data_IF_887427236168
#
_entry.id   IF_887427236168
#
_cell.length_a   1.000
_cell.length_b   1.000
_cell.length_c   1.000
_cell.angle_alpha   90.00
_cell.angle_beta   90.00
_cell.angle_gamma   90.00
#
_symmetry.space_group_name_H-M   'P 1'
#
loop_
_entity.id
_entity.type
_entity.pdbx_description
1 polymer ?
#
# COMPACT_ATOMS: atom_id res chain seq x y z
N UNK A 1 58.15 67.00 3.39
CA UNK A 1 56.82 66.33 3.76
C UNK A 1 56.45 64.99 3.25
N UNK A 2 56.86 64.81 1.95
CA UNK A 2 56.72 63.69 1.04
C UNK A 2 57.05 62.09 1.47
N UNK A 3 57.94 61.89 2.42
CA UNK A 3 57.89 60.61 3.77
C UNK A 3 56.40 60.04 4.31
N UNK A 4 55.85 60.90 5.19
CA UNK A 4 54.75 60.85 5.66
C UNK A 4 53.86 60.20 4.96
N UNK A 5 53.94 60.95 3.82
CA UNK A 5 52.43 60.81 2.97
C UNK A 5 52.57 59.25 2.61
N UNK A 6 53.96 58.46 2.19
CA UNK A 6 53.86 57.50 1.58
C UNK A 6 53.59 56.05 3.08
N UNK A 7 54.01 56.84 4.10
CA UNK A 7 53.66 55.79 5.25
C UNK A 7 52.30 55.59 5.54
N UNK A 8 51.07 56.69 5.48
CA UNK A 8 50.37 56.75 5.54
C UNK A 8 49.26 55.37 4.27
N UNK A 9 49.98 56.02 3.07
CA UNK A 9 49.52 55.16 1.62
C UNK A 9 49.56 53.45 1.99
N UNK A 10 50.91 53.63 2.83
CA UNK A 10 51.04 51.81 3.27
C UNK A 10 50.16 51.17 4.46
N UNK A 11 50.16 51.30 4.80
CA UNK A 11 48.91 51.81 6.41
C UNK A 11 47.57 51.20 5.53
N UNK A 12 47.16 52.46 4.79
CA UNK A 12 45.53 52.11 4.34
C UNK A 12 45.49 50.89 3.25
N UNK A 13 46.82 50.74 2.48
CA UNK A 13 47.01 49.60 1.67
C UNK A 13 46.97 48.14 2.89
N UNK A 14 47.66 48.30 3.90
CA UNK A 14 47.57 47.14 4.52
C UNK A 14 46.67 47.01 5.00
N UNK A 15 45.29 47.94 5.79
CA UNK A 15 44.32 47.78 6.24
C UNK A 15 43.04 47.45 4.79
N UNK A 16 43.16 47.75 4.09
CA UNK A 16 42.52 47.29 2.75
C UNK A 16 42.90 45.43 2.72
N UNK A 17 44.29 44.91 2.65
CA UNK A 17 44.26 44.09 2.24
C UNK A 17 43.90 43.19 3.51
N UNK A 18 43.90 43.41 4.49
CA UNK A 18 42.93 43.04 5.69
C UNK A 18 41.33 42.72 5.61
N UNK A 19 40.87 43.50 5.15
CA UNK A 19 39.92 43.56 4.84
C UNK A 19 38.87 42.42 3.77
N UNK A 20 39.51 41.98 2.88
CA UNK A 20 39.58 41.11 2.30
C UNK A 20 38.95 39.39 2.89
N UNK A 21 40.58 39.13 4.00
CA UNK A 21 40.22 37.90 4.35
C UNK A 21 39.04 37.63 5.73
N UNK A 22 38.41 38.79 5.72
CA UNK A 22 37.75 38.81 7.10
C UNK A 22 36.06 37.96 6.86
N UNK A 23 35.66 38.40 5.52
CA UNK A 23 34.46 38.01 4.91
C UNK A 23 34.03 36.42 4.09
N UNK A 24 35.03 35.59 4.75
CA UNK A 24 34.66 33.86 3.92
C UNK A 24 33.86 32.93 4.82
N UNK A 25 33.53 33.46 6.61
CA UNK A 25 32.50 32.68 6.91
C UNK A 25 31.04 33.23 7.05
N UNK A 26 30.59 34.01 5.58
CA UNK A 26 29.14 35.17 5.80
C UNK A 26 28.73 34.35 4.86
N UNK A 27 28.96 33.74 4.32
CA UNK A 27 28.15 32.99 2.65
C UNK A 27 28.31 31.61 3.22
N UNK A 28 28.74 30.93 4.08
CA UNK A 28 28.43 29.51 4.46
C UNK A 28 27.02 29.87 5.32
N UNK A 29 25.97 29.83 4.93
CA UNK A 29 24.78 29.24 5.21
C UNK A 29 24.76 27.60 5.27
N UNK A 30 24.91 27.19 6.49
CA UNK A 30 24.24 26.03 6.77
C UNK A 30 22.59 25.98 6.16
N UNK A 31 22.37 25.47 5.16
CA UNK A 31 21.27 25.03 5.11
C UNK A 31 20.53 24.06 5.89
N UNK A 32 19.88 24.46 6.50
CA UNK A 32 19.31 24.25 7.47
C UNK A 32 18.11 23.17 7.33
N UNK A 33 17.10 23.37 5.61
CA UNK A 33 16.19 23.40 4.72
C UNK A 33 16.10 21.97 3.86
N UNK A 34 17.49 22.05 3.62
CA UNK A 34 17.57 20.72 2.83
C UNK A 34 18.42 19.53 3.69
N UNK A 35 17.32 18.68 3.72
CA UNK A 35 18.51 17.15 4.25
C UNK A 35 18.85 16.81 2.78
N UNK A 36 20.51 16.74 3.00
CA UNK A 36 20.90 15.91 2.06
C UNK A 36 20.99 14.71 2.01
N UNK A 37 20.94 14.18 1.23
CA UNK A 37 21.20 12.73 0.65
C UNK A 37 22.81 12.26 1.97
N UNK A 38 23.59 13.15 2.35
CA UNK A 38 24.42 12.56 3.29
C UNK A 38 23.78 12.26 4.60
N UNK A 39 22.33 12.84 4.71
CA UNK A 39 21.52 12.17 6.33
C UNK A 39 21.72 10.86 6.13
N UNK A 40 21.79 9.66 5.03
CA UNK A 40 21.25 8.64 4.61
C UNK A 40 23.51 7.90 4.89
N UNK A 41 23.99 8.59 4.98
CA UNK A 41 25.22 8.74 5.25
C UNK A 41 25.38 7.86 7.40
N UNK A 42 24.43 8.16 7.40
CA UNK A 42 24.56 7.77 9.18
C UNK A 42 23.32 6.64 9.32
N UNK A 43 23.79 6.29 10.20
CA UNK A 43 22.98 5.28 11.22
C UNK A 43 21.56 5.51 11.42
N UNK A 44 21.11 6.96 12.34
CA UNK A 44 20.47 7.75 12.42
C UNK A 44 19.29 7.83 11.18
N UNK A 45 19.42 8.26 10.14
CA UNK A 45 19.05 8.74 8.93
C UNK A 45 18.73 7.28 8.14
N UNK A 46 19.54 5.96 8.04
CA UNK A 46 19.20 4.94 7.70
C UNK A 46 18.09 4.33 8.53
N UNK A 47 17.98 4.32 9.80
CA UNK A 47 16.99 3.31 10.22
C UNK A 47 15.70 4.43 10.24
N UNK A 48 15.79 5.95 9.67
CA UNK A 48 14.79 6.85 9.21
C UNK A 48 13.98 6.48 7.67
N UNK A 49 15.07 6.16 6.87
CA UNK A 49 14.93 5.71 5.53
C UNK A 49 14.53 4.34 5.84
N UNK A 50 14.46 3.53 6.81
CA UNK A 50 13.95 2.23 6.85
C UNK A 50 12.47 1.94 7.28
N UNK A 51 12.09 3.30 8.15
CA UNK A 51 10.70 3.61 8.20
C UNK A 51 9.97 4.08 7.45
N UNK A 52 10.69 5.07 6.58
CA UNK A 52 9.91 5.82 5.14
C UNK A 52 9.72 4.73 4.21
N UNK A 53 10.32 4.04 3.68
CA UNK A 53 9.83 3.11 2.75
C UNK A 53 8.81 2.35 2.83
N UNK A 54 8.60 2.04 4.37
CA UNK A 54 6.99 1.10 4.77
C UNK A 54 5.74 1.86 3.85
N UNK A 55 5.90 2.91 3.69
CA UNK A 55 4.76 3.84 2.91
C UNK A 55 4.65 3.75 1.86
N UNK A 56 5.44 2.48 0.88
CA UNK A 56 5.20 1.47 -0.16
C UNK A 56 3.83 0.73 -0.10
N UNK A 57 4.00 0.09 1.52
CA UNK A 57 3.11 -1.02 1.56
C UNK A 57 1.57 -0.07 1.18
N UNK A 58 1.28 1.09 2.11
CA UNK A 58 0.33 1.62 2.03
C UNK A 58 -0.32 2.04 0.69
N UNK A 59 0.61 2.07 -0.23
CA UNK A 59 0.15 3.02 -1.30
C UNK A 59 -0.52 1.99 -2.40
N UNK A 60 -0.39 0.58 -1.86
CA UNK A 60 -1.14 -0.08 -2.40
C UNK A 60 -2.81 -0.76 -1.44
N UNK A 61 -3.05 0.18 -1.42
CA UNK A 61 -4.02 -0.06 0.15
C UNK A 61 -4.36 1.02 0.86
N UNK A 62 -4.39 2.52 0.33
CA UNK A 62 -5.00 3.78 0.66
C UNK A 62 -6.05 4.43 0.04
N UNK A 63 -6.24 4.41 -1.26
CA UNK A 63 -7.28 5.24 -2.06
C UNK A 63 -7.71 4.31 -3.44
N UNK A 64 -8.86 5.05 -4.07
CA UNK A 64 -9.30 4.72 -5.12
C UNK A 64 -8.45 3.62 -6.53
N UNK A 65 -6.95 4.32 -6.59
CA UNK A 65 -6.31 4.17 -7.86
C UNK A 65 -5.64 2.79 -7.34
N UNK A 66 -5.38 2.00 -6.21
CA UNK A 66 -4.76 0.92 -5.63
C UNK A 66 -6.02 -0.44 -6.25
N UNK A 67 -7.33 0.28 -5.64
CA UNK A 67 -8.03 -0.72 -5.84
C UNK A 67 -8.59 -0.74 -7.44
N UNK A 68 -8.70 0.35 -8.22
CA UNK A 68 -8.53 0.56 -9.49
C UNK A 68 -7.74 -0.42 -10.52
N UNK A 69 -6.49 -0.42 -9.53
CA UNK A 69 -5.61 -1.38 -10.68
C UNK A 69 -5.56 -2.48 -9.93
N UNK A 70 -5.99 -3.17 -8.86
CA UNK A 70 -5.97 -4.34 -8.62
C UNK A 70 -6.92 -5.36 -8.30
N UNK A 71 -8.40 -4.75 -8.60
CA UNK A 71 -9.51 -5.57 -8.47
C UNK A 71 -10.38 -5.21 -9.73
N UNK A 72 -10.12 -4.01 -10.36
CA UNK A 72 -10.94 -4.21 -11.96
C UNK A 72 -10.21 -4.72 -13.26
N UNK A 73 -10.71 -5.04 -13.87
CA UNK A 73 -10.90 -5.99 -14.86
C UNK A 73 -10.76 -7.41 -14.70
N UNK A 74 -11.14 -7.91 -13.33
CA UNK A 74 -11.75 -9.25 -13.80
C UNK A 74 -13.03 -9.39 -13.67
N UNK A 75 -13.41 -10.72 -13.28
CA UNK A 75 -15.20 -10.89 -12.79
C UNK A 75 -14.96 -10.78 -11.29
N UNK A 76 -14.66 -10.38 -10.79
CA UNK A 76 -15.31 -10.17 -9.16
C UNK A 76 -15.90 -9.03 -8.99
N UNK A 77 -15.21 -7.89 -9.59
CA UNK A 77 -15.87 -6.59 -9.77
C UNK A 77 -15.88 -5.79 -10.20
N UNK A 78 -17.11 -4.54 -10.50
CA UNK A 78 -16.98 -3.96 -11.32
C UNK A 78 -17.58 -2.51 -11.53
N UNK A 79 -17.13 -1.33 -12.09
CA UNK A 79 -17.34 -0.11 -11.95
C UNK A 79 -18.54 0.05 -11.34
N UNK A 80 -18.34 1.35 -9.83
CA UNK A 80 -19.93 1.45 -9.44
C UNK A 80 -20.13 2.36 -10.26
N UNK A 81 -21.17 3.59 -9.24
CA UNK A 81 -21.32 4.57 -9.84
C UNK A 81 -21.40 5.55 -10.78
N UNK A 82 -20.18 6.62 -10.68
CA UNK A 82 -19.56 7.46 -10.74
C UNK A 82 -18.63 6.76 -12.40
N UNK A 83 -18.30 5.96 -12.66
CA UNK A 83 -17.89 5.68 -13.88
C UNK A 83 -16.45 6.04 -14.53
N UNK A 84 -16.13 6.80 -13.24
CA UNK A 84 -14.55 7.41 -13.58
C UNK A 84 -13.85 6.82 -13.99
N UNK A 85 -13.85 5.25 -13.20
CA UNK A 85 -12.47 4.41 -13.88
C UNK A 85 -13.10 3.07 -14.50
N UNK A 86 -14.13 3.74 -15.23
CA UNK A 86 -14.58 2.38 -16.11
C UNK A 86 -13.99 2.37 -16.91
N UNK A 87 -12.87 2.42 -17.62
CA UNK A 87 -11.42 2.00 -18.76
C UNK A 87 -10.83 0.63 -18.09
N UNK A 88 -10.49 0.95 -16.54
CA UNK A 88 -10.41 -0.12 -16.12
C UNK A 88 -10.96 -1.44 -16.02
N UNK A 89 -11.62 -1.52 -16.29
CA UNK A 89 -12.49 -2.32 -16.28
C UNK A 89 -13.09 -3.01 -17.40
N UNK A 90 -13.29 -2.14 -18.37
CA UNK A 90 -13.91 -2.35 -20.04
C UNK A 90 -12.58 -2.55 -20.86
N UNK A 91 -11.30 -2.08 -20.47
CA UNK A 91 -10.56 -2.55 -21.31
C UNK A 91 -10.58 -1.58 -23.12
N UNK A 92 -11.46 -0.73 -22.61
CA UNK A 92 -11.71 -0.03 -24.27
C UNK A 92 -10.79 0.80 -24.58
N UNK A 93 -10.80 1.37 -25.73
CA UNK A 93 -9.59 2.63 -26.49
C UNK A 93 -9.41 4.00 -25.73
N UNK A 94 -10.25 3.46 -24.37
CA UNK A 94 -10.00 4.79 -23.72
C UNK A 94 -9.22 4.63 -21.99
N UNK A 95 -8.34 3.46 -22.11
CA UNK A 95 -7.95 2.78 -21.02
C UNK A 95 -6.14 3.25 -21.76
N UNK A 96 -5.70 4.49 -20.94
CA UNK A 96 -4.90 5.23 -21.10
C UNK A 96 -3.81 5.14 -19.91
N UNK A 97 -2.55 4.88 -19.92
CA UNK A 97 -1.45 5.08 -18.98
C UNK A 97 -1.19 6.72 -18.18
N UNK A 98 -1.84 7.58 -19.25
CA UNK A 98 -1.58 8.99 -18.63
C UNK A 98 -3.38 9.45 -17.81
N UNK A 99 -4.15 8.73 -18.33
CA UNK A 99 -5.79 9.08 -17.66
C UNK A 99 -5.58 8.48 -16.55
N UNK A 100 -5.96 9.07 -15.70
CA UNK A 100 -6.61 9.07 -14.40
C UNK A 100 -5.05 8.61 -13.41
N UNK A 101 -5.29 8.47 -11.96
CA UNK A 101 -4.08 8.45 -10.71
C UNK A 101 -3.60 7.00 -10.63
N UNK A 102 -3.34 6.05 -12.20
CA UNK A 102 -3.21 4.73 -11.97
C UNK A 102 -1.86 4.15 -12.40
N UNK A 103 -1.73 3.74 -13.37
CA UNK A 103 -0.32 3.12 -13.99
C UNK A 103 1.00 3.98 -14.15
N UNK A 104 0.88 5.38 -14.38
CA UNK A 104 2.09 6.62 -14.11
C UNK A 104 2.49 6.18 -12.82
N UNK A 105 1.48 6.34 -11.95
CA UNK A 105 1.58 6.83 -10.69
C UNK A 105 2.27 5.64 -9.85
N UNK A 106 2.04 4.02 -10.32
CA UNK A 106 2.09 2.59 -9.68
C UNK A 106 3.91 2.54 -10.11
N UNK A 107 4.49 3.22 -12.18
CA UNK A 107 5.22 2.84 -11.92
C UNK A 107 6.51 4.38 -10.89
N UNK A 108 5.98 5.52 -10.90
CA UNK A 108 6.79 6.00 -9.98
C UNK A 108 7.33 5.71 -8.66
N UNK A 109 5.88 5.50 -8.43
CA UNK A 109 5.65 4.94 -6.97
C UNK A 109 7.25 3.61 -6.68
N UNK A 110 6.61 2.79 -7.27
CA UNK A 110 7.65 1.60 -7.21
C UNK A 110 9.29 1.87 -7.71
N UNK A 111 9.50 2.62 -8.53
CA UNK A 111 10.86 3.33 -8.65
C UNK A 111 11.58 4.33 -7.74
N UNK A 112 10.63 4.95 -7.25
CA UNK A 112 11.15 5.76 -5.97
C UNK A 112 11.23 4.68 -4.34
N UNK A 113 10.48 3.54 -4.11
CA UNK A 113 10.78 2.62 -3.10
C UNK A 113 11.97 2.08 -3.62
N UNK A 114 12.12 1.70 -4.98
CA UNK A 114 13.45 0.93 -5.55
C UNK A 114 14.65 1.76 -5.19
N UNK A 115 14.57 3.11 -5.46
CA UNK A 115 15.68 3.98 -5.09
C UNK A 115 15.76 4.13 -3.41
N UNK A 116 14.67 4.22 -2.53
CA UNK A 116 15.03 4.35 -1.66
C UNK A 116 15.74 2.61 -0.53
N UNK A 117 15.47 1.72 -1.52
CA UNK A 117 16.12 0.34 -1.14
C UNK A 117 17.44 0.33 -1.51
N UNK A 118 17.66 0.85 -2.59
CA UNK A 118 19.00 0.52 -3.28
C UNK A 118 20.33 1.52 -1.97
N UNK A 119 19.80 2.69 -1.52
CA UNK A 119 20.27 3.48 -1.06
C UNK A 119 20.26 2.72 0.45
N UNK A 120 19.03 2.26 1.46
CA UNK A 120 19.49 0.79 2.43
C UNK A 120 20.47 -0.04 2.22
N UNK A 121 20.88 -0.78 0.79
CA UNK A 121 21.09 -2.20 1.19
C UNK A 121 22.73 -1.81 0.51
N UNK A 122 22.78 -0.66 0.15
CA UNK A 122 24.36 -0.05 -0.21
C UNK A 122 24.81 0.52 0.78
N UNK A 123 23.73 1.47 1.63
CA UNK A 123 24.82 2.62 3.01
C UNK A 123 24.62 1.78 4.20
N UNK A 124 23.77 1.02 4.36
CA UNK A 124 23.79 -0.05 5.86
C UNK A 124 25.39 -0.73 5.89
N UNK A 125 25.62 -1.39 4.64
CA UNK A 125 26.68 -2.29 4.79
C UNK A 125 28.23 -1.66 4.89
N UNK A 126 28.18 -0.05 4.84
CA UNK A 126 29.08 1.13 4.27
C UNK A 126 29.05 1.83 5.74
N UNK A 127 28.07 2.55 6.58
CA UNK A 127 27.73 3.32 7.23
C UNK A 127 27.30 2.72 8.71
N UNK A 128 26.31 1.97 8.45
CA UNK A 128 25.77 1.10 9.97
C UNK A 128 26.68 0.33 10.68
N UNK A 129 26.90 0.35 12.03
CA UNK A 129 27.68 -0.65 12.75
C UNK A 129 27.08 -1.92 12.47
N UNK A 130 28.21 -2.92 12.19
CA UNK A 130 28.14 -4.18 11.39
C UNK A 130 27.74 -4.94 12.99
N UNK A 131 27.96 -4.75 14.18
CA UNK A 131 27.91 -5.36 15.10
C UNK A 131 26.41 -5.29 16.26
N UNK A 132 25.97 -4.03 15.25
CA UNK A 132 24.16 -4.05 16.03
C UNK A 132 23.35 -4.81 16.07
N UNK A 133 22.08 -5.43 16.64
CA UNK A 133 21.43 -6.09 16.47
C UNK A 133 20.58 -5.92 15.06
N UNK A 134 20.31 -4.66 14.65
CA UNK A 134 19.50 -4.10 13.69
C UNK A 134 19.96 -4.11 12.30
N UNK A 135 21.42 -4.58 11.85
CA UNK A 135 22.05 -4.15 11.02
C UNK A 135 21.64 -5.18 9.78
N UNK A 136 21.35 -6.26 10.18
CA UNK A 136 20.78 -7.68 9.34
C UNK A 136 19.36 -7.45 9.34
N UNK A 137 18.81 -6.59 9.94
CA UNK A 137 17.11 -6.78 9.56
C UNK A 137 17.02 -5.52 8.79
N UNK A 138 17.95 -4.43 9.21
CA UNK A 138 17.83 -2.90 8.06
C UNK A 138 18.23 -3.77 6.25
N UNK A 139 19.59 -4.46 6.33
CA UNK A 139 20.00 -4.87 5.17
C UNK A 139 18.73 -6.04 4.46
N UNK A 140 17.88 -7.03 5.21
CA UNK A 140 16.81 -7.41 4.73
C UNK A 140 15.75 -6.93 4.67
N UNK A 141 15.25 -5.66 5.28
CA UNK A 141 14.12 -4.57 5.07
C UNK A 141 14.56 -4.23 3.33
N UNK A 142 15.78 -3.33 3.38
CA UNK A 142 15.92 -3.23 1.94
C UNK A 142 15.92 -4.39 1.04
N UNK A 143 16.19 -5.19 0.91
CA UNK A 143 16.00 -6.26 -0.15
C UNK A 143 14.80 -6.84 -0.25
N UNK A 144 13.83 -6.69 1.04
CA UNK A 144 12.74 -7.13 0.76
C UNK A 144 11.77 -5.48 -0.14
N UNK A 145 11.93 -4.62 0.41
CA UNK A 145 11.00 -3.61 -0.64
C UNK A 145 11.48 -3.56 -1.86
N UNK A 146 12.93 -3.63 -2.36
CA UNK A 146 13.52 -4.02 -3.50
C UNK A 146 12.85 -5.06 -4.38
N UNK A 147 13.05 -6.09 -4.03
CA UNK A 147 12.05 -7.47 -4.07
C UNK A 147 10.57 -7.17 -4.86
N UNK A 148 9.67 -6.54 -4.00
CA UNK A 148 8.51 -6.34 -3.55
C UNK A 148 7.95 -5.33 -4.84
N UNK A 149 8.84 -4.33 -4.68
CA UNK A 149 8.68 -2.98 -5.74
C UNK A 149 8.83 -3.84 -7.15
N UNK A 150 9.79 -4.48 -7.48
CA UNK A 150 9.95 -4.93 -8.75
C UNK A 150 9.30 -6.29 -9.01
N UNK A 151 8.44 -6.81 -7.89
CA UNK A 151 7.48 -8.13 -7.76
C UNK A 151 6.47 -7.07 -8.37
N UNK A 152 6.22 -6.28 -7.88
CA UNK A 152 4.62 -5.43 -8.45
C UNK A 152 4.80 -4.83 -10.05
N UNK A 153 6.11 -4.88 -10.49
CA UNK A 153 6.53 -4.20 -11.58
C UNK A 153 6.63 -5.47 -12.40
N UNK A 154 6.79 -6.31 -12.51
CA UNK A 154 6.79 -7.82 -13.14
C UNK A 154 5.40 -8.04 -13.43
N UNK A 155 4.51 -8.36 -12.84
CA UNK A 155 3.13 -8.52 -12.43
C UNK A 155 2.61 -7.81 -13.75
N UNK A 156 2.86 -6.40 -13.37
CA UNK A 156 1.99 -5.60 -14.34
C UNK A 156 2.30 -5.16 -15.51
N UNK A 157 3.90 -5.54 -15.84
CA UNK A 157 4.72 -4.82 -17.06
C UNK A 157 5.67 -5.88 -17.57
N UNK A 158 5.91 -6.96 -17.06
CA UNK A 158 6.83 -8.02 -17.69
C UNK A 158 7.88 -7.49 -17.22
N UNK A 159 9.06 -7.26 -17.73
CA UNK A 159 10.60 -7.02 -17.71
C UNK A 159 10.61 -5.39 -17.77
N UNK A 160 11.59 -5.29 -16.86
CA UNK A 160 11.44 -3.46 -16.78
C UNK A 160 12.81 -3.30 -15.87
N UNK A 161 13.58 -1.98 -16.77
CA UNK A 161 15.17 -1.73 -16.18
C UNK A 161 15.28 -1.92 -14.77
N UNK A 162 16.31 -2.77 -14.75
CA UNK A 162 16.72 -2.69 -13.24
C UNK A 162 18.11 -2.07 -12.55
N UNK A 163 17.39 -1.43 -12.05
CA UNK A 163 17.99 -0.39 -10.96
C UNK A 163 18.39 -0.87 -9.71
N UNK A 164 19.99 -1.26 -9.55
CA UNK A 164 20.33 -2.24 -8.38
C UNK A 164 21.22 -1.31 -7.80
N UNK A 165 21.56 -0.24 -7.93
CA UNK A 165 22.74 0.88 -7.38
C UNK A 165 21.64 2.09 -7.19
N UNK A 166 22.20 3.16 -5.74
CA UNK A 166 21.70 4.84 -5.83
C UNK A 166 21.76 5.25 -7.10
N UNK A 167 20.80 5.64 -7.72
CA UNK A 167 21.21 6.62 -9.12
C UNK A 167 21.95 7.99 -8.36
N UNK A 168 23.22 8.61 -8.87
CA UNK A 168 24.01 9.34 -9.41
C UNK A 168 23.23 10.61 -10.16
N UNK A 169 22.87 11.48 -9.90
CA UNK A 169 22.30 12.87 -11.04
C UNK A 169 21.53 12.05 -11.97
N UNK A 170 21.16 12.95 -12.70
CA UNK A 170 19.95 12.70 -13.52
C UNK A 170 20.47 11.77 -14.61
N UNK A 171 19.72 10.53 -15.25
CA UNK A 171 20.08 9.28 -15.68
C UNK A 171 18.30 9.51 -16.34
N UNK A 172 18.14 9.21 -17.75
CA UNK A 172 16.97 9.35 -19.11
C UNK A 172 17.36 7.84 -19.54
N UNK A 173 18.53 7.19 -19.50
CA UNK A 173 18.78 5.85 -20.25
C UNK A 173 18.85 4.76 -19.81
N UNK A 174 17.58 4.20 -20.13
CA UNK A 174 17.07 2.96 -19.32
C UNK A 174 16.91 2.03 -20.10
N UNK A 175 17.49 0.50 -20.18
CA UNK A 175 17.21 -0.57 -21.10
C UNK A 175 16.47 -1.29 -20.08
N UNK A 176 15.44 -1.81 -20.71
CA UNK A 176 14.40 -2.99 -20.25
C UNK A 176 15.16 -4.26 -20.11
N UNK A 177 15.39 -4.56 -18.89
CA UNK A 177 15.41 -6.20 -18.74
C UNK A 177 14.13 -7.13 -19.37
N UNK A 178 14.71 -8.39 -19.63
CA UNK A 178 14.02 -9.47 -19.92
C UNK A 178 12.67 -9.68 -18.55
N UNK A 179 11.56 -10.13 -18.82
CA UNK A 179 10.60 -10.93 -17.44
C UNK A 179 11.34 -11.64 -16.92
N UNK A 180 11.92 -12.94 -17.45
CA UNK A 180 13.18 -13.58 -16.18
C UNK A 180 14.47 -12.96 -15.46
N UNK A 181 15.00 -12.18 -16.18
CA UNK A 181 16.15 -11.66 -15.30
C UNK A 181 15.21 -10.43 -14.09
N UNK A 182 14.24 -9.99 -14.44
CA UNK A 182 13.21 -9.17 -13.42
C UNK A 182 12.82 -10.59 -12.50
N UNK A 183 12.47 -11.69 -12.61
CA UNK A 183 12.26 -12.33 -11.56
C UNK A 183 13.48 -12.92 -11.05
N UNK A 184 14.28 -13.26 -11.72
CA UNK A 184 15.74 -13.55 -10.94
C UNK A 184 16.19 -12.72 -10.20
N UNK A 185 16.08 -11.24 -10.42
CA UNK A 185 16.05 -10.18 -9.90
C UNK A 185 15.28 -10.46 -8.48
N UNK A 186 13.91 -10.54 -8.19
CA UNK A 186 13.04 -10.47 -7.09
C UNK A 186 13.54 -11.29 -6.28
N UNK A 187 13.35 -13.11 -6.91
CA UNK A 187 14.16 -14.35 -5.83
C UNK A 187 15.19 -14.12 -5.35
N UNK A 188 16.04 -13.57 -5.77
CA UNK A 188 17.68 -13.38 -5.37
C UNK A 188 17.38 -12.62 -4.18
N UNK A 189 16.72 -11.15 -4.16
CA UNK A 189 16.45 -10.43 -3.53
C UNK A 189 15.62 -10.92 -2.02
N UNK A 190 14.27 -11.68 -2.30
CA UNK A 190 13.46 -12.10 -1.39
C UNK A 190 14.17 -13.37 -0.43
N UNK A 191 15.66 -14.46 -1.17
CA UNK A 191 15.92 -15.27 -0.82
C UNK A 191 16.76 -14.30 0.23
N UNK A 192 17.63 -12.77 0.26
CA UNK A 192 18.36 -12.37 1.07
C UNK A 192 17.66 -11.67 2.38
N UNK A 193 16.51 -10.85 1.73
CA UNK A 193 15.54 -10.88 2.98
C UNK A 193 15.11 -11.89 3.60
N UNK A 194 14.89 -12.86 3.10
CA UNK A 194 14.30 -14.40 4.24
C UNK A 194 15.85 -15.14 5.17
N UNK A 195 17.02 -14.99 4.80
CA UNK A 195 17.95 -15.17 5.33
C UNK A 195 18.07 -13.90 6.64
N UNK A 196 18.10 -13.04 6.03
CA UNK A 196 18.48 -11.72 7.34
C UNK A 196 17.05 -11.31 8.09
N UNK A 197 15.98 -10.73 7.69
CA UNK A 197 15.44 -10.87 8.64
C UNK A 197 14.99 -11.56 9.69
N UNK A 198 14.34 -11.18 11.02
CA UNK A 198 13.57 -11.79 11.87
C UNK A 198 12.63 -12.48 11.95
N UNK A 199 12.69 -13.40 12.76
CA UNK A 199 11.18 -14.56 12.83
C UNK A 199 10.12 -13.68 13.01
N UNK A 200 10.85 -12.74 14.55
CA UNK A 200 9.68 -11.84 15.47
C UNK A 200 10.33 -10.43 15.07
N UNK A 201 9.07 -9.09 14.75
CA UNK A 201 9.91 -8.31 14.24
C UNK A 201 9.89 -7.46 16.18
N UNK A 202 10.64 -6.38 15.38
CA UNK A 202 11.15 -5.47 16.76
C UNK A 202 9.90 -4.33 17.01
N UNK A 203 9.12 -4.00 16.40
CA UNK A 203 7.88 -3.46 15.81
C UNK A 203 6.80 -4.38 15.27
N UNK A 204 5.79 -3.94 15.89
CA UNK A 204 4.53 -4.48 15.13
C UNK A 204 4.41 -3.59 13.32
N UNK A 205 4.32 -4.56 12.76
CA UNK A 205 4.12 -3.73 10.86
C UNK A 205 5.29 -4.05 10.24
N UNK A 206 7.12 -3.83 11.12
CA UNK A 206 7.83 -4.13 10.56
C UNK A 206 8.00 -5.81 9.52
N UNK A 207 8.63 -5.80 8.41
CA UNK A 207 8.74 -7.19 8.02
C UNK A 207 9.37 -7.59 8.46
N UNK A 208 9.32 -9.36 8.43
CA UNK A 208 9.35 -10.57 9.09
C UNK A 208 9.97 -11.77 8.02
N UNK A 209 11.13 -12.04 8.88
CA UNK A 209 11.68 -13.77 7.86
C UNK A 209 9.93 -14.65 7.11
N UNK A 210 8.99 -14.48 7.70
CA UNK A 210 7.77 -14.76 7.27
C UNK A 210 6.97 -14.31 6.46
N UNK A 211 7.11 -12.76 5.97
CA UNK A 211 6.77 -12.16 4.99
C UNK A 211 7.96 -12.25 3.71
N UNK A 212 8.99 -12.26 4.04
CA UNK A 212 9.87 -12.53 2.75
C UNK A 212 9.53 -14.36 2.35
N UNK A 213 9.43 -14.97 3.00
CA UNK A 213 9.06 -16.57 3.04
C UNK A 213 7.64 -16.83 2.04
N UNK A 214 6.52 -15.94 2.59
CA UNK A 214 5.52 -15.68 2.10
C UNK A 214 5.64 -15.08 0.47
N UNK A 215 6.57 -13.82 0.29
CA UNK A 215 6.35 -13.43 -1.23
C UNK A 215 7.73 -13.92 -2.00
N UNK A 216 8.73 -14.92 -1.81
CA UNK A 216 9.82 -15.73 -1.82
C UNK A 216 8.82 -17.25 -2.44
N UNK A 217 7.78 -17.79 -1.92
CA UNK A 217 6.92 -18.37 -2.31
C UNK A 217 6.34 -18.25 -3.44
N UNK A 218 5.15 -16.85 -3.35
CA UNK A 218 4.81 -16.08 -4.19
C UNK A 218 5.49 -15.96 -5.69
N UNK A 219 6.48 -15.28 -5.60
CA UNK A 219 7.13 -15.20 -6.64
C UNK A 219 7.68 -16.40 -7.38
N UNK A 220 8.24 -17.40 -6.89
CA UNK A 220 8.83 -18.65 -7.42
C UNK A 220 7.37 -19.43 -8.12
N UNK A 221 6.08 -18.96 -7.46
CA UNK A 221 5.05 -19.40 -8.35
C UNK A 221 4.33 -18.49 -9.42
N UNK A 222 4.92 -17.88 -9.04
CA UNK A 222 4.57 -16.55 -10.32
C UNK A 222 5.73 -17.16 -11.89
N UNK A 223 6.87 -17.10 -11.52
CA UNK A 223 7.80 -17.22 -12.28
C UNK A 223 7.80 -19.26 -12.67
N UNK A 224 7.38 -20.05 -12.14
CA UNK A 224 6.50 -21.28 -12.28
C UNK A 224 5.55 -21.28 -12.98
N UNK A 225 4.34 -20.33 -13.07
CA UNK A 225 3.38 -19.82 -14.12
C UNK A 225 3.69 -20.27 -15.58
N UNK A 226 2.66 -20.57 -16.45
CA UNK A 226 2.41 -21.09 -17.73
C UNK A 226 2.42 -19.62 -18.27
N UNK A 227 1.92 -18.91 -17.56
CA UNK A 227 2.71 -17.05 -18.49
C UNK A 227 3.84 -17.63 -18.99
N UNK A 228 4.59 -18.27 -18.10
CA UNK A 228 6.24 -17.69 -18.16
C UNK A 228 6.69 -19.30 -18.85
N UNK A 229 5.77 -20.28 -19.42
CA UNK A 229 6.87 -21.06 -19.97
C UNK A 229 7.70 -21.59 -21.36
N UNK A 230 7.65 -20.20 -21.98
CA UNK A 230 8.44 -19.90 -23.11
C UNK A 230 10.02 -19.50 -22.82
N UNK A 231 9.98 -19.88 -21.54
CA UNK A 231 11.38 -19.41 -20.51
C UNK A 231 12.01 -20.53 -19.56
N UNK A 232 10.69 -20.80 -18.52
CA UNK A 232 10.67 -20.84 -17.64
C UNK A 232 11.48 -22.67 -17.07
N UNK A 233 11.53 -23.17 -18.12
CA UNK A 233 11.57 -24.83 -18.06
C UNK A 233 12.63 -25.21 -16.97
N UNK A 234 13.67 -24.20 -17.00
CA UNK A 234 14.82 -24.58 -15.82
C UNK A 234 14.73 -24.29 -14.30
N UNK A 235 13.56 -23.66 -13.99
CA UNK A 235 13.33 -23.07 -13.12
C UNK A 235 12.13 -23.91 -12.16
N UNK A 236 11.28 -24.19 -12.76
CA UNK A 236 9.57 -24.70 -12.57
C UNK A 236 9.54 -25.68 -11.33
N UNK A 237 10.68 -26.38 -11.53
CA UNK A 237 10.71 -27.61 -10.19
C UNK A 237 11.49 -26.94 -9.26
N UNK A 238 12.28 -26.43 -9.26
CA UNK A 238 13.13 -25.91 -7.88
C UNK A 238 11.98 -24.68 -7.10
N UNK A 239 11.68 -24.02 -8.19
CA UNK A 239 10.31 -22.93 -8.10
C UNK A 239 9.04 -23.83 -7.13
N UNK A 240 8.56 -24.69 -7.60
CA UNK A 240 7.39 -25.75 -6.93
C UNK A 240 7.71 -26.05 -5.79
N UNK A 241 9.13 -26.63 -5.51
CA UNK A 241 9.55 -26.97 -4.46
C UNK A 241 10.01 -25.81 -3.67
N UNK A 242 10.38 -24.40 -3.79
CA UNK A 242 10.47 -23.44 -3.01
C UNK A 242 9.06 -22.97 -2.37
N UNK A 243 7.86 -23.66 -3.53
CA UNK A 243 6.62 -22.68 -2.79
C UNK A 243 6.31 -23.93 -1.77
N UNK A 244 6.55 -25.20 -2.00
CA UNK A 244 6.01 -26.27 -0.75
C UNK A 244 6.82 -25.85 0.38
N UNK A 245 8.03 -25.24 0.20
CA UNK A 245 8.71 -25.20 1.43
C UNK A 245 8.71 -24.19 2.26
N UNK A 246 8.59 -23.34 1.59
CA UNK A 246 7.89 -21.31 2.26
C UNK A 246 6.54 -21.20 2.61
N UNK A 247 5.96 -22.06 1.52
CA UNK A 247 4.44 -22.07 2.20
C UNK A 247 4.25 -22.81 3.83
N UNK A 248 5.19 -23.83 3.52
CA UNK A 248 4.59 -25.03 4.65
C UNK A 248 5.21 -24.25 6.11
N UNK A 249 6.13 -23.73 6.29
CA UNK A 249 7.06 -22.50 7.29
C UNK A 249 6.08 -21.78 7.62
N UNK A 250 5.56 -20.97 6.59
CA UNK A 250 4.46 -19.58 7.02
C UNK A 250 3.40 -20.28 7.83
N UNK A 251 2.61 -21.29 7.32
CA UNK A 251 1.34 -21.80 7.60
C UNK A 251 1.59 -22.56 9.11
N UNK A 252 3.07 -22.85 9.27
CA UNK A 252 3.22 -23.55 10.50
C UNK A 252 3.31 -22.16 11.76
N UNK A 253 3.91 -21.22 11.11
CA UNK A 253 3.88 -19.80 11.96
C UNK A 253 2.45 -18.55 12.12
N UNK A 254 1.99 -18.82 11.40
CA UNK A 254 1.02 -17.93 10.90
C UNK A 254 -0.75 -18.95 10.71
N UNK A 255 -1.27 -19.80 11.87
CA UNK A 255 -2.29 -20.65 11.46
C UNK A 255 -3.53 -19.61 11.83
N UNK A 256 -4.40 -20.20 10.77
CA UNK A 256 -5.88 -18.72 10.61
C UNK A 256 -6.59 -18.94 11.60
N UNK A 257 -7.46 -17.81 11.62
CA UNK A 257 -8.15 -17.44 12.36
C UNK A 257 -9.42 -18.42 12.76
N UNK A 258 -9.73 -18.87 13.45
CA UNK A 258 -10.96 -19.27 13.76
C UNK A 258 -12.38 -19.30 13.03
N UNK A 259 -12.72 -17.87 12.62
CA UNK A 259 -13.77 -17.64 12.35
C UNK A 259 -13.26 -16.39 10.91
N UNK A 260 -13.83 -16.25 9.78
CA UNK A 260 -13.78 -15.20 9.03
C UNK A 260 -13.75 -13.91 9.34
N UNK A 261 -15.15 -13.66 10.14
CA UNK A 261 -15.38 -12.30 10.77
C UNK A 261 -14.21 -12.15 11.63
N UNK A 262 -13.35 -12.32 12.80
CA UNK A 262 -12.26 -12.22 13.27
C UNK A 262 -11.60 -11.43 12.94
N UNK A 263 -11.19 -11.40 11.38
CA UNK A 263 -10.08 -10.46 10.78
C UNK A 263 -10.28 -9.21 10.33
N UNK A 264 -12.09 -8.64 10.59
CA UNK A 264 -12.08 -8.00 9.48
C UNK A 264 -13.39 -7.21 10.24
N UNK A 265 -13.94 -7.71 11.92
CA UNK A 265 -14.21 -6.88 12.95
C UNK A 265 -13.68 -6.04 13.94
N UNK A 266 -13.71 -4.53 13.13
CA UNK A 266 -13.24 -3.95 13.78
C UNK A 266 -14.09 -2.68 14.47
N UNK A 267 -13.75 -2.89 15.72
CA UNK A 267 -14.72 -2.00 16.55
C UNK A 267 -14.10 -0.76 16.79
N UNK A 268 -12.49 -0.71 16.88
CA UNK A 268 -11.78 0.32 17.71
C UNK A 268 -10.17 0.63 16.92
N UNK A 269 -9.68 1.49 16.85
CA UNK A 269 -8.14 1.29 16.22
C UNK A 269 -6.99 0.33 17.21
N UNK A 270 -6.11 -0.39 16.76
CA UNK A 270 -5.44 -1.48 17.35
C UNK A 270 -6.21 -2.67 17.76
N UNK A 271 -7.40 -3.01 17.81
CA UNK A 271 -8.48 -4.06 18.32
C UNK A 271 -8.03 -5.78 17.72
N UNK A 272 -8.24 -6.81 18.28
CA UNK A 272 -7.49 -7.99 18.24
C UNK A 272 -7.80 -8.19 16.84
N UNK A 273 -8.52 -7.58 15.83
CA UNK A 273 -8.62 -8.50 14.22
C UNK A 273 -6.91 -7.93 14.24
N UNK A 274 -6.32 -6.95 14.51
CA UNK A 274 -5.29 -6.58 13.41
C UNK A 274 -4.36 -7.09 14.07
N UNK A 275 -4.59 -7.67 15.02
CA UNK A 275 -2.94 -8.58 15.89
C UNK A 275 -3.56 -10.33 15.62
N UNK A 276 -4.22 -10.63 14.67
CA UNK A 276 -4.58 -11.77 14.33
C UNK A 276 -3.42 -12.70 14.12
N UNK A 277 -3.22 -13.96 14.16
CA UNK A 277 -1.97 -14.77 13.67
C UNK A 277 -1.73 -14.78 12.55
N UNK A 278 -2.62 -14.77 12.06
CA UNK A 278 -2.87 -15.10 10.52
C UNK A 278 -2.20 -13.97 9.39
N UNK A 279 -1.99 -12.96 10.38
CA UNK A 279 -1.56 -11.37 9.62
C UNK A 279 -0.06 -12.39 8.99
N UNK A 280 0.42 -12.05 8.23
CA UNK A 280 2.26 -12.42 8.11
C UNK A 280 2.82 -10.91 7.62
N UNK A 281 2.02 -10.12 6.72
CA UNK A 281 2.37 -8.36 6.69
C UNK A 281 0.73 -7.34 6.31
N UNK A 282 0.72 -6.83 6.91
CA UNK A 282 -0.24 -5.72 6.60
C UNK A 282 0.21 -4.53 6.17
N UNK A 283 -0.09 -3.54 5.85
CA UNK A 283 0.20 -1.87 5.62
C UNK A 283 -0.43 -1.33 6.59
N UNK A 284 0.13 -0.39 7.29
CA UNK A 284 -0.36 0.01 8.67
C UNK A 284 -0.61 1.28 8.41
N UNK A 285 -1.95 1.60 8.58
CA UNK A 285 -2.94 2.83 9.20
C UNK A 285 -2.75 3.26 10.09
N UNK A 286 -2.54 4.68 10.97
CA UNK A 286 -2.46 4.44 12.10
C UNK A 286 -3.48 5.81 12.47
N UNK A 287 -5.07 6.40 13.73
CA UNK A 287 -5.80 6.94 13.92
C UNK A 287 -5.03 8.14 14.60
N UNK A 288 -3.59 8.40 14.26
CA UNK A 288 -2.69 9.45 15.34
C UNK A 288 -2.41 10.40 13.88
N UNK A 289 -3.21 12.05 14.32
CA UNK A 289 -2.99 12.92 13.16
C UNK A 289 -2.26 13.13 12.48
N UNK A 290 -0.71 12.63 13.26
CA UNK A 290 0.97 13.39 12.40
C UNK A 290 1.21 12.17 11.55
N UNK A 291 0.29 10.73 11.11
CA UNK A 291 0.88 9.48 10.30
C UNK A 291 -0.48 9.17 9.58
N UNK A 292 -1.70 9.57 9.91
CA UNK A 292 -2.62 9.35 9.47
C UNK A 292 -3.36 9.49 7.46
N UNK A 293 -2.55 10.49 7.40
CA UNK A 293 -2.55 11.53 5.88
C UNK A 293 -3.86 12.06 6.15
N UNK A 294 -4.20 12.70 5.11
CA UNK A 294 -5.50 13.75 4.87
C UNK A 294 -6.82 13.31 5.56
N UNK A 295 -6.52 12.12 4.95
CA UNK A 295 -8.20 11.59 5.31
C UNK A 295 -8.47 10.05 5.53
N UNK A 296 -7.07 9.21 6.19
CA UNK A 296 -6.91 7.95 6.70
C UNK A 296 -6.93 7.21 5.84
N UNK A 297 -7.21 5.86 5.46
CA UNK A 297 -8.04 4.86 4.95
C UNK A 297 -9.44 4.89 4.38
N UNK A 298 -9.38 5.03 3.12
CA UNK A 298 -11.06 5.08 2.80
C UNK A 298 -11.66 4.25 1.98
N UNK A 299 -10.67 3.16 2.29
CA UNK A 299 -11.14 2.02 1.30
C UNK A 299 -12.78 1.53 1.57
N UNK A 300 -12.83 1.04 2.94
CA UNK A 300 -14.45 0.30 3.28
C UNK A 300 -15.45 1.28 2.76
N UNK A 301 -15.30 2.98 2.47
CA UNK A 301 -16.41 3.33 1.79
C UNK A 301 -16.78 3.40 0.24
N UNK A 302 -15.47 2.44 -0.28
CA UNK A 302 -15.69 2.37 -1.91
C UNK A 302 -17.07 1.09 -2.14
N UNK A 303 -16.97 0.01 -1.33
CA UNK A 303 -18.06 -0.86 -2.07
C UNK A 303 -19.23 -1.09 -1.62
N UNK A 304 -19.81 0.43 -0.23
CA UNK A 304 -21.22 0.31 -0.05
C UNK A 304 -22.05 1.12 -1.34
N UNK A 305 -23.71 0.36 -1.27
CA UNK A 305 -24.39 1.16 -2.12
C UNK A 305 -24.89 2.06 -1.42
N UNK A 306 -25.51 3.17 -2.71
CA UNK A 306 -26.13 4.39 -2.09
C UNK A 306 -27.25 3.94 -1.55
N UNK A 307 -27.03 3.70 -0.13
CA UNK A 307 -28.58 3.60 0.34
C UNK A 307 -29.39 5.31 1.06
N UNK A 308 -28.50 6.11 1.45
CA UNK A 308 -29.02 7.54 1.72
C UNK A 308 -30.39 8.29 0.81
N UNK A 309 -30.57 7.82 -0.18
CA UNK A 309 -31.26 8.11 -0.76
C UNK A 309 -32.90 7.33 -0.92
N UNK A 310 -33.28 6.23 -0.14
CA UNK A 310 -34.15 5.41 0.17
C UNK A 310 -34.58 6.16 1.61
N UNK A 311 -35.80 6.47 1.37
CA UNK A 311 -36.92 6.94 2.17
C UNK A 311 -36.78 6.05 3.73
N UNK A 312 -36.43 6.91 4.37
CA UNK A 312 -35.95 6.32 5.91
C UNK A 312 -34.29 6.01 6.14
N UNK A 313 -33.62 6.34 5.51
CA UNK A 313 -32.21 6.06 5.57
C UNK A 313 -31.74 7.20 5.19
N UNK A 314 -30.18 7.32 6.06
CA UNK A 314 -29.78 8.54 5.36
C UNK A 314 -28.38 7.57 5.93
N UNK A 315 -27.30 8.64 5.28
CA UNK A 315 -25.40 8.46 5.18
C UNK A 315 -25.36 8.27 6.90
N UNK A 316 -24.75 7.57 7.24
CA UNK A 316 -23.69 7.92 8.54
C UNK A 316 -22.64 6.44 8.84
N UNK A 317 -21.87 6.29 9.54
CA UNK A 317 -20.80 5.37 9.99
C UNK A 317 -21.69 3.92 10.22
N UNK A 318 -22.94 3.70 10.89
CA UNK A 318 -23.65 2.06 10.98
C UNK A 318 -24.03 1.82 9.41
N UNK A 319 -24.89 2.53 8.57
CA UNK A 319 -24.53 2.15 6.79
C UNK A 319 -23.49 1.48 6.31
N UNK A 320 -21.82 2.52 6.85
CA UNK A 320 -20.82 2.18 6.01
C UNK A 320 -21.44 3.76 5.25
N UNK A 321 -20.12 4.05 5.16
CA UNK A 321 -20.45 6.04 4.33
C UNK A 321 -19.96 5.75 3.24
N UNK A 322 -21.08 5.88 2.34
CA UNK A 322 -21.06 4.85 1.04
C UNK A 322 -20.92 5.93 -0.25
N UNK A 323 -19.41 5.58 -1.18
CA UNK A 323 -19.04 6.27 -2.26
C UNK A 323 -19.53 5.58 -3.96
N UNK A 324 -19.85 5.05 -3.56
CA UNK A 324 -20.39 3.61 -4.50
C UNK A 324 -19.07 3.53 -5.82
N UNK A 325 -18.08 3.68 -5.74
CA UNK A 325 -16.68 3.35 -6.65
C UNK A 325 -16.55 2.34 -6.75
N UNK A 326 -17.07 0.93 -6.44
CA UNK A 326 -16.62 -0.27 -6.92
C UNK A 326 -18.07 -1.32 -6.50
N UNK A 327 -18.48 -2.20 -7.40
CA UNK A 327 -18.96 -3.09 -6.62
C UNK A 327 -18.92 -4.65 -7.01
N UNK A 328 -19.28 -5.51 -6.59
CA UNK A 328 -19.00 -7.16 -6.61
C UNK A 328 -19.81 -7.48 -7.92
N UNK A 329 -19.59 -8.09 -8.92
CA UNK A 329 -20.38 -8.80 -9.80
C UNK A 329 -21.10 -9.66 -8.80
N UNK A 330 -22.47 -9.68 -9.93
CA UNK A 330 -23.36 -10.91 -9.90
C UNK A 330 -23.04 -12.46 -9.93
N UNK A 331 -21.64 -12.60 -10.95
CA UNK A 331 -21.17 -13.60 -10.82
C UNK A 331 -20.27 -14.30 -9.60
N UNK A 332 -19.40 -13.16 -8.83
CA UNK A 332 -18.55 -13.31 -7.66
C UNK A 332 -20.01 -13.56 -6.15
N UNK A 333 -21.03 -12.76 -6.54
CA UNK A 333 -21.99 -13.12 -5.66
C UNK A 333 -22.26 -14.37 -5.38
N UNK A 334 -22.53 -15.17 -6.53
CA UNK A 334 -23.12 -16.18 -6.98
C UNK A 334 -22.39 -17.79 -6.64
N UNK A 335 -20.62 -17.63 -6.27
CA UNK A 335 -19.95 -18.35 -6.24
C UNK A 335 -20.03 -18.73 -4.98
N UNK A 336 -20.50 -18.15 -4.30
CA UNK A 336 -20.72 -18.61 -2.22
C UNK A 336 -22.32 -19.56 -2.63
N UNK A 337 -21.99 -20.39 -1.47
CA UNK A 337 -22.50 -21.34 -1.58
C UNK A 337 -23.80 -20.54 0.08
N UNK A 338 -24.71 -20.00 -0.06
CA UNK A 338 -25.34 -19.41 0.82
C UNK A 338 -25.60 -20.32 1.51
N UNK A 339 -26.10 -21.32 2.05
CA UNK A 339 -26.64 -22.21 3.04
C UNK A 339 -25.33 -22.88 3.78
N UNK A 340 -23.94 -23.33 2.89
CA UNK A 340 -22.77 -24.15 3.93
C UNK A 340 -21.99 -22.64 3.51
N UNK A 341 -21.45 -22.30 3.45
CA UNK A 341 -20.31 -20.86 3.09
C UNK A 341 -20.64 -19.67 4.02
N UNK A 342 -20.54 -19.41 5.22
CA UNK A 342 -20.84 -18.38 6.03
C UNK A 342 -20.28 -17.00 5.76
N UNK A 343 -19.23 -17.33 4.71
CA UNK A 343 -18.76 -15.75 4.25
C UNK A 343 -19.10 -14.68 3.89
N UNK A 344 -20.78 -15.76 2.58
CA UNK A 344 -21.46 -14.46 2.12
C UNK A 344 -22.29 -13.86 3.23
N UNK A 345 -22.52 -14.64 4.20
CA UNK A 345 -23.41 -13.49 5.25
C UNK A 345 -22.63 -12.49 6.05
N UNK A 346 -21.11 -12.81 6.28
CA UNK A 346 -20.06 -12.12 6.87
C UNK A 346 -19.63 -10.87 6.25
N UNK A 347 -19.39 -11.18 4.55
CA UNK A 347 -18.75 -10.34 3.91
C UNK A 347 -19.90 -8.90 3.20
N UNK A 348 -21.27 -9.31 2.92
CA UNK A 348 -22.35 -8.58 2.29
C UNK A 348 -23.14 -8.11 2.70
N UNK A 349 -23.40 -6.93 2.56
CA UNK A 349 -24.76 -6.07 3.61
C UNK A 349 -25.95 -6.29 2.51
N UNK A 350 -26.72 -7.11 3.32
CA UNK A 350 -28.09 -7.22 3.05
C UNK A 350 -29.40 -6.76 3.30
N UNK A 351 -28.78 -5.95 4.24
CA UNK A 351 -30.13 -5.55 5.38
C UNK A 351 -29.65 -3.98 5.69
N UNK A 352 -30.44 -2.66 5.23
CA UNK A 352 -30.19 -1.93 6.21
C UNK A 352 -31.46 -1.50 6.84
N UNK A 353 -31.12 -0.69 8.50
CA UNK A 353 -32.14 -0.46 9.70
C UNK A 353 -32.56 0.98 8.89
N UNK A 354 -33.66 1.14 8.95
CA UNK A 354 -34.09 2.75 9.36
C UNK A 354 -33.43 3.88 10.26
N UNK A 355 -32.46 4.87 9.54
CA UNK A 355 -31.73 5.56 11.20
C UNK A 355 -32.47 7.12 10.36
N UNK A 356 -33.35 7.32 9.44
CA UNK A 356 -33.70 8.63 9.54
C UNK A 356 -35.30 8.68 9.59
N UNK A 357 -36.26 8.22 10.73
CA UNK A 357 -37.59 7.60 10.53
C UNK A 357 -38.67 8.90 10.40
N UNK A 358 -37.96 10.06 10.45
CA UNK A 358 -38.51 11.73 9.96
C UNK A 358 -38.92 11.67 8.31
N UNK A 359 -37.85 11.00 7.50
CA UNK A 359 -37.78 10.97 6.51
C UNK A 359 -38.35 9.44 5.90
N UNK A 360 -39.14 8.43 6.67
CA UNK A 360 -39.94 7.46 6.62
C UNK A 360 -41.13 7.86 5.65
N UNK A 361 -40.88 6.34 4.48
CA UNK A 361 -42.18 6.47 4.14
C UNK A 361 -43.27 6.31 4.96
N UNK A 362 -44.69 7.35 4.44
CA UNK A 362 -46.08 6.97 5.71
C UNK A 362 -47.10 5.34 4.57
N UNK A 363 -47.87 5.06 5.81
CA UNK A 363 -48.35 3.97 5.79
C UNK A 363 -49.93 4.65 4.76
N UNK A 364 -50.47 5.56 4.07
CA UNK A 364 -51.16 6.02 3.33
C UNK A 364 -52.46 5.20 3.90
N UNK A 365 -52.79 4.96 2.16
CA UNK A 365 -54.57 4.42 2.23
C UNK A 365 -54.34 2.94 2.73
N UNK A 366 -53.32 2.28 2.44
CA UNK A 366 -52.87 0.95 3.11
C UNK A 366 -52.30 1.24 4.45
N UNK A 367 -52.82 1.82 5.67
CA UNK A 367 -52.43 1.27 6.83
C UNK A 367 -52.90 0.03 7.42
N UNK A 368 -52.15 -0.80 7.96
CA UNK A 368 -52.96 -1.58 8.76
C UNK A 368 -53.35 -1.82 10.51
N UNK A 369 -54.09 -2.54 10.56
CA UNK A 369 -54.71 -2.16 11.74
C UNK A 369 -54.10 -1.77 12.80
N UNK A 370 -54.57 -0.39 13.25
CA UNK A 370 -54.04 0.33 14.32
C UNK A 370 -52.75 1.21 14.23
N UNK A 371 -52.29 1.44 13.08
CA UNK A 371 -51.97 2.61 12.32
C UNK A 371 -53.01 3.49 12.15
N UNK A 372 -52.73 4.72 11.56
CA UNK A 372 -53.15 5.92 11.09
C UNK A 372 -52.45 6.18 9.72
N UNK A 373 -53.27 6.77 8.82
CA UNK A 373 -51.99 6.80 7.45
C UNK A 373 -51.11 8.01 7.32
N UNK A 374 -50.90 8.49 8.62
CA UNK A 374 -50.04 10.10 8.72
C UNK A 374 -48.91 8.89 9.45
N UNK A 375 -48.95 7.71 10.02
CA UNK A 375 -47.84 6.86 10.76
C UNK A 375 -46.99 6.76 9.43
N UNK A 376 -45.42 6.78 10.49
CA UNK A 376 -44.47 6.30 9.46
C UNK A 376 -44.48 4.79 9.49
N UNK A 377 -44.16 4.55 8.19
CA UNK A 377 -43.52 2.46 8.06
C UNK A 377 -42.90 2.12 8.99
N UNK A 378 -41.49 2.53 9.15
CA UNK A 378 -40.62 2.25 9.94
C UNK A 378 -40.43 2.79 11.21
N UNK A 379 -40.05 2.70 12.51
CA UNK A 379 -39.36 3.06 13.35
C UNK A 379 -37.82 3.41 13.37
N UNK A 380 -36.95 3.92 13.81
CA UNK A 380 -35.58 3.86 13.85
C UNK A 380 -35.32 2.53 14.46
N UNK A 381 -34.41 1.92 14.01
CA UNK A 381 -33.31 0.73 13.81
C UNK A 381 -34.62 -0.53 13.32
N UNK A 382 -35.58 -0.59 12.69
CA UNK A 382 -36.15 -1.11 12.22
C UNK A 382 -35.63 -1.61 10.77
N UNK A 383 -35.70 -3.08 10.18
CA UNK A 383 -35.13 -3.67 8.97
C UNK A 383 -36.18 -2.53 8.04
N UNK A 384 -35.61 -1.61 7.33
CA UNK A 384 -36.34 -0.79 6.31
C UNK A 384 -36.16 -0.95 4.55
N UNK A 385 -34.67 -1.69 4.60
CA UNK A 385 -34.66 -2.28 3.30
C UNK A 385 -34.03 -3.42 3.68
N UNK A 386 -34.18 -4.92 2.64
CA UNK A 386 -33.80 -6.16 2.56
C UNK A 386 -33.76 -7.09 1.42
N UNK A 387 -32.65 -6.58 0.94
CA UNK A 387 -31.54 -7.85 0.17
C UNK A 387 -32.30 -9.15 -0.07
N UNK A 388 -33.05 -9.44 -1.36
CA UNK A 388 -33.49 -11.41 -1.44
C UNK A 388 -32.82 -11.53 -2.04
N UNK A 389 -32.30 -12.72 -1.86
CA UNK A 389 -30.87 -13.02 -1.98
C UNK A 389 -31.45 -14.69 -2.35
N UNK A 390 -31.82 -15.49 -3.44
CA UNK A 390 -32.33 -16.02 -3.88
C UNK A 390 -30.83 -17.38 -3.61
N UNK A 391 -31.57 -18.35 -2.44
CA UNK A 391 -30.89 -19.73 -2.62
C UNK A 391 -31.27 -20.58 -3.89
N UNK A 392 -30.28 -20.60 -4.95
CA UNK A 392 -30.30 -21.46 -5.92
C UNK A 392 -30.17 -22.97 -5.60
N UNK A 393 -31.25 -24.08 -5.18
CA UNK A 393 -31.10 -25.21 -4.43
C UNK A 393 -30.86 -26.42 -5.63
#
# INVERSE_FOLDING_TARGET
>A
MKKIQNKHIIILLIVTVIGFISCRNFLDEELITTESTQMFETQEGLDKLSIGIYQNLEFHFNYEWAYTIWQYGTDEMAVGNDGIQEPYNSYTSAFDPARGNGMANLWDNMYSGISSANILIKNVQKFYNQTSPSYNTRLGEGYFFRAHNYFRLVQQFGGVPLILEPVVGANTDFERNTTEETYEQVIKDFIEAYNLLPETPAQTGRVTKWAAAHFLAKASLFRASELNDSWNATYKTEDLNNVIKYGKEVIERHPLASDFVTLWNYTTPNDANESSSEIVLAAQFSDDATSRGRYGNQVHLYYPSVYQNIPGLSRDISGDREFSRMRTTNYALDVYDRVNDSRFWKSFITTYKCNNPDAAPTWGEFAPAGKLPTDKKFEGGEIAVKYIMRIRG
#
